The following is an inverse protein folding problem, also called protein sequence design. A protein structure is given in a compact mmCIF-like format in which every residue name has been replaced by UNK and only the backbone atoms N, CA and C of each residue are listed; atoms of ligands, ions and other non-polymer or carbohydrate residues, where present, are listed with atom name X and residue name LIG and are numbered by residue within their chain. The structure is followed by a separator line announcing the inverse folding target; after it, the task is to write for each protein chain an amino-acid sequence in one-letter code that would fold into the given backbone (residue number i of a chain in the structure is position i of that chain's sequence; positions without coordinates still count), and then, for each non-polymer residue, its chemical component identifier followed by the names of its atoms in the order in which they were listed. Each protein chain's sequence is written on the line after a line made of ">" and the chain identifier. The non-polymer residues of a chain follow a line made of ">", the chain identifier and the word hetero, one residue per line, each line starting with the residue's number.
data_IF_306575705463
#
_entry.id   IF_306575705463
#
_cell.length_a   1.000
_cell.length_b   1.000
_cell.length_c   1.000
_cell.angle_alpha   90.00
_cell.angle_beta   90.00
_cell.angle_gamma   90.00
#
_symmetry.space_group_name_H-M   'P 1'
#
loop_
_entity.id
_entity.type
_entity.pdbx_description
1 polymer ?
#
# COMPACT_ATOMS: atom_id res chain seq x y z
N UNK A 1 -23.12 10.02 -39.50
CA UNK A 1 -22.28 11.26 -37.92
C UNK A 1 -21.69 11.00 -37.40
N UNK A 2 -20.19 11.04 -37.28
CA UNK A 2 -19.13 10.72 -36.24
C UNK A 2 -19.48 11.43 -35.18
N UNK A 3 -20.27 11.20 -34.02
CA UNK A 3 -20.43 11.83 -32.45
C UNK A 3 -19.15 12.40 -31.91
N UNK A 4 -18.75 13.60 -32.07
CA UNK A 4 -17.05 13.59 -31.34
C UNK A 4 -16.76 13.17 -30.17
N UNK A 5 -16.19 12.50 -29.58
CA UNK A 5 -15.94 12.15 -28.13
C UNK A 5 -16.09 13.02 -27.12
N UNK A 6 -17.25 12.62 -26.12
CA UNK A 6 -17.34 13.90 -25.04
C UNK A 6 -15.48 13.88 -24.63
N UNK A 7 -14.89 14.80 -24.93
CA UNK A 7 -13.66 15.10 -24.17
C UNK A 7 -13.99 15.40 -22.78
N UNK A 8 -13.56 14.23 -21.70
CA UNK A 8 -13.64 13.66 -20.62
C UNK A 8 -12.60 14.80 -19.92
N UNK A 9 -12.79 15.83 -19.63
CA UNK A 9 -12.24 16.40 -18.31
C UNK A 9 -11.72 15.99 -17.32
N UNK A 10 -10.56 15.72 -17.19
CA UNK A 10 -9.72 14.74 -16.67
C UNK A 10 -9.16 15.54 -14.99
N UNK A 11 -10.16 15.88 -14.34
CA UNK A 11 -10.26 16.41 -13.30
C UNK A 11 -9.38 15.55 -12.15
N UNK A 12 -8.80 16.08 -11.22
CA UNK A 12 -8.02 15.19 -10.00
C UNK A 12 -8.73 14.45 -9.45
N UNK A 13 -9.82 14.25 -9.61
CA UNK A 13 -11.32 13.89 -9.14
C UNK A 13 -11.79 12.49 -9.80
N UNK A 14 -11.69 12.85 -10.92
CA UNK A 14 -11.90 11.88 -12.29
C UNK A 14 -10.59 10.55 -12.21
N UNK A 15 -9.09 11.13 -11.98
CA UNK A 15 -8.55 10.19 -12.13
C UNK A 15 -8.59 9.50 -10.89
N UNK A 16 -8.80 9.48 -9.91
CA UNK A 16 -9.23 9.15 -8.28
C UNK A 16 -10.04 8.18 -8.73
N UNK A 17 -11.36 8.57 -8.94
CA UNK A 17 -12.39 7.60 -9.02
C UNK A 17 -12.83 6.90 -10.18
N UNK A 18 -12.40 6.80 -11.17
CA UNK A 18 -12.48 6.76 -12.67
C UNK A 18 -11.79 5.25 -12.65
N UNK A 19 -12.12 4.51 -12.56
CA UNK A 19 -11.59 2.64 -12.65
C UNK A 19 -12.96 2.03 -13.31
N UNK A 20 -12.13 0.99 -14.17
CA UNK A 20 -12.80 -0.23 -15.27
C UNK A 20 -12.56 -1.38 -14.22
N UNK A 21 -13.31 -2.25 -14.19
CA UNK A 21 -12.92 -4.00 -13.37
C UNK A 21 -12.57 -4.18 -14.65
N UNK A 22 -11.34 -5.08 -14.54
CA UNK A 22 -10.82 -6.25 -15.86
C UNK A 22 -10.41 -7.12 -15.05
N UNK A 23 -10.13 -8.20 -16.13
CA UNK A 23 -9.35 -9.92 -15.68
C UNK A 23 -8.16 -9.68 -16.33
N UNK A 24 -7.23 -10.13 -15.58
CA UNK A 24 -5.99 -9.94 -16.06
C UNK A 24 -5.95 -11.52 -16.60
N UNK A 25 -5.07 -12.24 -17.70
CA UNK A 25 -4.69 -13.02 -18.50
C UNK A 25 -3.48 -12.87 -18.20
N UNK A 26 -2.37 -12.13 -18.12
CA UNK A 26 -1.22 -12.77 -17.94
C UNK A 26 -0.62 -12.10 -16.54
N UNK A 27 0.61 -11.97 -16.36
CA UNK A 27 1.16 -11.51 -14.98
C UNK A 27 2.08 -10.12 -15.83
N UNK A 28 1.81 -9.01 -14.95
CA UNK A 28 2.80 -8.08 -14.91
C UNK A 28 2.85 -7.51 -13.69
N UNK A 29 4.38 -7.78 -13.45
CA UNK A 29 5.12 -7.52 -12.37
C UNK A 29 5.65 -6.25 -12.01
N UNK A 30 5.62 -5.25 -13.15
CA UNK A 30 5.67 -3.86 -13.26
C UNK A 30 5.14 -3.20 -12.35
N UNK A 31 3.19 -3.83 -12.46
CA UNK A 31 2.25 -3.35 -11.57
C UNK A 31 1.56 -4.00 -10.30
N UNK A 32 2.54 -5.12 -9.57
CA UNK A 32 1.86 -6.13 -8.88
C UNK A 32 1.02 -6.45 -9.44
N UNK A 33 0.43 -7.13 -10.31
CA UNK A 33 -1.28 -7.46 -11.27
C UNK A 33 -0.62 -9.05 -11.52
N UNK A 34 -1.38 -9.80 -11.37
CA UNK A 34 -1.20 -11.37 -11.64
C UNK A 34 -2.47 -11.85 -12.57
N UNK A 35 -1.94 -12.93 -13.34
CA UNK A 35 -3.03 -13.77 -13.76
C UNK A 35 -3.91 -14.28 -13.53
N UNK A 36 -4.85 -14.03 -13.80
CA UNK A 36 -6.71 -14.65 -12.97
C UNK A 36 -6.92 -13.40 -12.10
N UNK A 37 -6.58 -12.64 -11.81
CA UNK A 37 -6.42 -11.64 -10.92
C UNK A 37 -8.11 -11.05 -11.47
N UNK A 38 -9.19 -10.37 -10.70
CA UNK A 38 -10.06 -9.41 -10.85
C UNK A 38 -9.31 -8.08 -10.08
N UNK A 39 -9.25 -7.04 -11.12
CA UNK A 39 -9.10 -5.48 -10.55
C UNK A 39 -9.43 -4.13 -11.52
N UNK A 40 -9.68 -3.43 -10.37
CA UNK A 40 -10.05 -2.14 -11.00
C UNK A 40 -8.90 -1.30 -11.14
N UNK A 41 -8.90 -1.39 -12.64
CA UNK A 41 -7.42 -0.33 -12.69
C UNK A 41 -7.89 0.81 -13.74
N UNK A 42 -6.73 2.24 -14.11
CA UNK A 42 -7.58 3.38 -14.91
C UNK A 42 -7.69 2.77 -16.19
N UNK A 43 -8.31 3.25 -16.54
CA UNK A 43 -8.77 3.47 -17.88
C UNK A 43 -7.48 3.28 -19.24
N UNK A 44 -6.72 4.47 -18.67
CA UNK A 44 -5.13 4.89 -19.61
C UNK A 44 -4.24 3.51 -19.38
N UNK A 45 -4.27 2.98 -18.01
CA UNK A 45 -3.21 1.78 -17.67
C UNK A 45 -3.88 0.40 -18.67
N UNK A 46 -5.50 0.15 -18.51
CA UNK A 46 -5.98 -1.05 -19.34
C UNK A 46 -5.80 -0.84 -20.98
N UNK A 47 -6.25 0.25 -21.11
CA UNK A 47 -5.72 0.40 -22.70
C UNK A 47 -4.61 0.54 -23.34
N UNK A 48 -3.54 1.21 -22.79
CA UNK A 48 -2.15 1.13 -23.23
C UNK A 48 -1.37 0.14 -22.74
N UNK A 49 -1.47 -0.47 -21.51
CA UNK A 49 -0.41 -1.80 -21.15
C UNK A 49 -1.08 -2.90 -20.89
N UNK A 50 -2.47 -2.99 -20.47
CA UNK A 50 -2.53 -4.14 -20.05
C UNK A 50 -3.27 -4.97 -20.60
N UNK A 51 -4.57 -4.45 -21.54
CA UNK A 51 -5.32 -5.28 -23.03
C UNK A 51 -4.18 -5.53 -24.22
N UNK A 52 -2.91 -4.69 -24.19
CA UNK A 52 -2.28 -5.32 -25.00
C UNK A 52 -1.94 -6.79 -25.42
N UNK A 53 -1.90 -7.30 -26.44
CA UNK A 53 -1.41 -8.90 -26.80
C UNK A 53 -2.78 -9.45 -25.86
N UNK A 54 -3.94 -9.32 -25.78
CA UNK A 54 -4.86 -9.95 -25.19
C UNK A 54 -4.42 -10.27 -23.49
N UNK A 55 -3.58 -9.33 -22.87
CA UNK A 55 -2.78 -9.78 -21.56
C UNK A 55 -3.93 -9.45 -20.79
N UNK A 56 -5.23 -8.70 -20.81
CA UNK A 56 -6.09 -8.63 -20.52
C UNK A 56 -8.06 -8.20 -20.96
N UNK A 57 -8.74 -8.50 -20.21
CA UNK A 57 -10.09 -8.37 -20.52
C UNK A 57 -11.04 -7.01 -19.71
N UNK A 58 -11.77 -6.50 -20.42
CA UNK A 58 -12.46 -5.87 -19.51
C UNK A 58 -13.51 -6.55 -19.23
N UNK A 59 -14.54 -6.09 -18.14
CA UNK A 59 -15.49 -7.16 -17.40
C UNK A 59 -17.14 -6.19 -17.26
N UNK A 60 -17.45 -6.39 -18.08
CA UNK A 60 -18.83 -5.37 -17.94
C UNK A 60 -19.68 -6.07 -16.56
N UNK A 61 -20.26 -7.10 -16.54
CA UNK A 61 -20.90 -7.56 -15.35
C UNK A 61 -19.62 -9.20 -15.19
N UNK A 62 -20.33 -9.44 -13.99
CA UNK A 62 -19.60 -10.74 -13.23
C UNK A 62 -19.62 -11.97 -13.54
N UNK A 63 -20.67 -12.02 -14.53
CA UNK A 63 -20.96 -13.23 -15.05
C UNK A 63 -19.98 -13.64 -16.60
N UNK A 64 -19.21 -12.45 -17.01
CA UNK A 64 -18.24 -12.59 -17.79
C UNK A 64 -16.87 -13.30 -16.96
N UNK A 65 -17.00 -13.17 -16.17
CA UNK A 65 -15.31 -13.52 -15.35
C UNK A 65 -15.17 -15.01 -15.13
N UNK A 66 -14.05 -15.16 -15.83
CA UNK A 66 -13.37 -16.54 -15.50
C UNK A 66 -13.14 -16.95 -14.20
N UNK A 67 -14.14 -17.92 -13.81
CA UNK A 67 -14.01 -18.45 -12.50
C UNK A 67 -12.60 -19.27 -12.20
N UNK A 68 -12.51 -19.78 -13.25
CA UNK A 68 -11.11 -21.10 -13.13
C UNK A 68 -10.33 -19.86 -12.71
N UNK A 69 -9.86 -19.60 -13.82
CA UNK A 69 -8.52 -18.42 -13.33
C UNK A 69 -8.48 -17.69 -12.05
N UNK A 70 -9.70 -17.21 -12.24
CA UNK A 70 -10.28 -16.41 -10.57
C UNK A 70 -9.23 -17.19 -9.18
N UNK A 71 -10.36 -18.42 -9.40
CA UNK A 71 -9.59 -19.24 -8.00
C UNK A 71 -8.36 -19.08 -7.75
N UNK A 72 -7.35 -19.91 -9.25
CA UNK A 72 -6.08 -20.41 -8.85
C UNK A 72 -5.35 -18.47 -8.54
N UNK A 73 -6.07 -17.65 -8.99
CA UNK A 73 -5.45 -16.26 -8.39
C UNK A 73 -5.63 -15.85 -7.33
N UNK A 74 -6.73 -16.29 -6.54
CA UNK A 74 -7.09 -16.29 -5.20
C UNK A 74 -6.26 -17.47 -4.27
N UNK A 75 -6.00 -18.76 -4.59
CA UNK A 75 -4.66 -19.59 -4.14
C UNK A 75 -3.39 -18.88 -3.95
N UNK A 76 -2.90 -18.63 -5.31
CA UNK A 76 -1.33 -17.88 -5.56
C UNK A 76 -1.52 -16.77 -4.54
N UNK A 77 -2.21 -16.04 -4.55
CA UNK A 77 -2.21 -14.98 -3.24
C UNK A 77 -2.13 -15.09 -2.14
N UNK A 78 -2.90 -15.96 -1.80
CA UNK A 78 -2.79 -16.42 -0.40
C UNK A 78 -1.32 -17.46 -0.14
N UNK A 79 -0.90 -17.97 -0.66
CA UNK A 79 0.12 -18.63 -0.86
C UNK A 79 1.26 -17.43 -0.91
N UNK A 80 1.21 -16.59 -1.41
CA UNK A 80 2.30 -15.45 -1.70
C UNK A 80 2.33 -14.63 -0.38
N UNK A 81 0.70 -14.08 0.03
CA UNK A 81 0.56 -13.53 1.33
C UNK A 81 1.25 -14.59 2.42
N UNK A 82 1.30 -15.89 2.24
CA UNK A 82 1.75 -16.44 3.33
C UNK A 82 3.22 -16.74 3.87
N UNK A 83 4.05 -16.24 2.55
CA UNK A 83 5.40 -16.71 2.15
C UNK A 83 6.06 -15.35 2.75
N UNK A 84 4.90 -14.22 2.38
CA UNK A 84 5.87 -12.66 2.60
C UNK A 84 5.47 -12.13 4.22
N UNK A 85 4.57 -13.54 5.04
CA UNK A 85 4.53 -13.07 6.22
C UNK A 85 5.65 -13.98 7.36
N UNK A 86 5.90 -14.65 6.24
CA UNK A 86 7.46 -15.76 7.08
C UNK A 86 8.35 -15.10 6.48
N UNK A 87 8.50 -14.19 5.97
CA UNK A 87 9.87 -13.28 5.57
C UNK A 87 9.90 -12.60 6.57
N UNK A 88 8.57 -11.72 7.09
CA UNK A 88 8.89 -10.88 7.69
C UNK A 88 8.96 -11.02 8.86
N UNK A 89 9.08 -11.94 9.41
CA UNK A 89 8.81 -12.54 10.94
C UNK A 89 10.22 -12.96 11.08
N UNK A 90 10.82 -14.07 10.24
CA UNK A 90 12.21 -14.05 10.28
C UNK A 90 13.09 -12.58 9.94
N UNK A 91 12.82 -11.49 9.23
CA UNK A 91 13.82 -10.48 9.75
C UNK A 91 13.60 -10.19 10.86
N UNK A 92 12.36 -10.11 11.26
CA UNK A 92 12.26 -9.24 12.85
C UNK A 92 13.15 -10.08 13.91
N UNK A 93 12.65 -11.63 13.87
CA UNK A 93 13.45 -12.09 14.83
C UNK A 93 15.49 -11.98 14.80
N UNK A 94 15.52 -11.83 13.47
CA UNK A 94 17.07 -11.59 13.33
C UNK A 94 17.96 -10.26 13.50
N UNK A 95 16.60 -9.57 13.44
CA UNK A 95 17.07 -7.60 13.83
C UNK A 95 16.91 -7.82 15.55
N UNK A 96 15.95 -8.78 16.29
CA UNK A 96 15.79 -9.05 17.64
C UNK A 96 17.45 -9.49 18.24
N UNK A 97 17.70 -10.54 17.45
CA UNK A 97 19.09 -10.95 17.94
C UNK A 97 20.36 -10.23 17.82
N UNK A 98 20.13 -9.26 16.38
CA UNK A 98 21.33 -8.16 16.48
C UNK A 98 21.05 -6.89 17.65
N UNK A 99 20.44 -6.88 18.24
CA UNK A 99 20.14 -5.90 19.27
C UNK A 99 20.75 -6.04 20.99
N UNK A 100 20.51 -7.64 21.29
CA UNK A 100 21.09 -8.27 22.03
C UNK A 100 22.45 -8.65 22.25
N UNK A 101 23.27 -8.41 20.83
CA UNK A 101 24.32 -8.78 20.97
C UNK A 101 25.64 -7.67 21.35
N UNK A 102 24.66 -6.38 21.63
CA UNK A 102 25.67 -5.20 21.37
C UNK A 102 25.82 -4.27 22.92
N UNK A 103 25.43 -4.90 24.10
CA UNK A 103 25.30 -4.47 25.67
C UNK A 103 26.35 -5.25 26.31
N UNK A 104 27.26 -5.40 25.94
CA UNK A 104 28.51 -5.13 27.25
C UNK A 104 29.61 -4.88 26.80
N UNK A 105 29.93 -2.90 27.16
CA UNK A 105 31.11 -2.84 27.27
C UNK A 105 31.41 -1.27 26.82
N UNK A 106 31.31 -0.85 28.75
CA UNK A 106 32.43 1.15 28.64
C UNK A 106 31.54 1.95 28.11
N UNK A 107 31.13 2.89 29.00
CA UNK A 107 31.72 3.58 29.80
C UNK A 107 31.15 4.81 30.80
N UNK A 108 31.06 5.16 32.36
CA UNK A 108 30.86 5.75 33.33
C UNK A 108 31.45 7.10 33.30
N UNK A 109 30.73 8.12 33.76
CA UNK A 109 31.02 9.78 34.35
C UNK A 109 29.84 10.51 33.36
N UNK A 110 29.35 11.25 33.55
CA UNK A 110 28.95 12.23 34.68
C UNK A 110 27.47 12.21 35.65
N UNK A 111 28.21 13.23 37.01
CA UNK A 111 27.31 12.96 38.14
C UNK A 111 25.89 14.13 38.08
N UNK A 112 25.37 13.81 39.08
CA UNK A 112 24.64 14.98 39.84
C UNK A 112 23.47 16.15 39.34
N UNK A 113 22.21 16.20 39.90
CA UNK A 113 21.37 17.39 39.53
C UNK A 113 20.10 16.78 40.07
N UNK A 114 19.61 16.44 40.95
CA UNK A 114 18.30 16.62 41.67
C UNK A 114 17.35 17.43 41.41
N UNK A 115 16.35 17.63 41.11
CA UNK A 115 15.09 18.10 41.22
C UNK A 115 14.17 18.16 40.27
N UNK A 116 12.98 17.33 40.50
CA UNK A 116 11.22 17.88 40.66
C UNK A 116 10.71 18.91 39.50
N UNK A 117 10.02 18.62 38.37
CA UNK A 117 8.48 18.45 39.15
C UNK A 117 8.06 17.43 37.85
N UNK A 118 6.97 16.37 37.61
CA UNK A 118 5.83 16.32 37.10
C UNK A 118 5.06 16.75 35.86
N UNK A 119 5.26 16.79 34.58
CA UNK A 119 4.62 16.78 33.64
C UNK A 119 4.15 15.97 32.54
N UNK A 120 3.27 15.42 31.58
CA UNK A 120 3.58 14.54 30.81
C UNK A 120 3.55 14.66 29.72
N UNK A 121 4.79 14.30 29.08
CA UNK A 121 5.52 14.41 28.07
C UNK A 121 4.64 13.73 27.23
N UNK A 122 3.77 14.32 26.08
CA UNK A 122 3.29 13.85 25.14
C UNK A 122 4.26 13.70 23.84
N UNK A 123 4.20 12.33 23.28
CA UNK A 123 5.06 12.13 22.02
C UNK A 123 5.59 13.73 21.38
N UNK A 124 6.47 14.18 21.10
CA UNK A 124 7.30 15.16 20.35
C UNK A 124 7.07 14.27 18.88
N UNK A 125 6.92 14.29 17.92
CA UNK A 125 6.43 13.87 17.11
C UNK A 125 7.32 14.70 15.74
N UNK A 126 7.76 16.23 16.05
CA UNK A 126 8.79 17.18 15.27
C UNK A 126 9.66 18.02 15.86
N UNK A 127 11.11 18.31 15.62
CA UNK A 127 11.59 19.01 16.30
C UNK A 127 11.22 20.37 16.65
N UNK A 128 10.45 21.22 15.74
CA UNK A 128 9.76 22.30 16.00
C UNK A 128 9.13 22.32 17.59
N UNK A 129 8.96 21.60 18.00
CA UNK A 129 7.77 21.40 19.07
C UNK A 129 6.18 21.32 18.72
N UNK A 130 6.03 21.72 17.08
CA UNK A 130 4.61 21.52 17.26
C UNK A 130 4.06 20.63 17.79
N UNK A 131 2.41 20.14 18.32
CA UNK A 131 1.75 19.60 18.95
C UNK A 131 0.71 19.47 17.74
N UNK A 132 0.12 17.87 18.09
CA UNK A 132 -0.85 17.38 17.58
C UNK A 132 -2.19 18.21 17.56
N UNK A 133 -2.31 19.25 18.73
CA UNK A 133 -3.34 20.21 18.45
C UNK A 133 -3.14 21.42 18.08
N UNK A 134 -2.22 21.70 17.73
CA UNK A 134 -1.32 23.00 17.14
C UNK A 134 -2.15 22.78 15.59
N UNK A 135 -2.33 21.52 15.02
CA UNK A 135 -2.71 21.30 13.62
C UNK A 135 -3.85 21.06 13.54
N UNK A 136 -4.33 21.89 12.75
CA UNK A 136 -6.03 22.08 12.58
C UNK A 136 -6.05 21.30 11.17
N UNK A 137 -6.77 19.74 11.52
CA UNK A 137 -6.75 19.03 10.00
C UNK A 137 -8.38 18.82 10.15
N UNK A 138 -8.75 19.23 8.92
CA UNK A 138 -10.27 19.06 8.34
C UNK A 138 -10.59 17.95 8.52
N UNK A 139 -11.75 17.96 8.83
CA UNK A 139 -12.25 16.77 9.35
C UNK A 139 -11.56 15.13 10.27
N UNK A 140 -10.63 16.04 11.12
CA UNK A 140 -10.45 14.82 12.20
C UNK A 140 -10.74 15.79 13.52
N UNK A 141 -11.73 15.32 14.25
CA UNK A 141 -11.91 15.78 15.50
C UNK A 141 -11.15 15.23 16.58
N UNK A 142 -9.92 15.91 17.23
CA UNK A 142 -9.44 15.42 18.49
C UNK A 142 -9.27 15.32 19.71
#
# INVERSE_FOLDING_TARGET
>A
MFKAPALRAYSALSKRTNKVKVQLLKDFPQFQLYKGQVAQVSPSLMRNYLHLSNGARYILGDEEIDQGLHAESITAAAARAASVQKAVKKQIEKAAEKIKGSDVKESEKTKEGEKSVAEKETPKVFNSGVTVSDVKIPGLDI
#
